data_IF_205854875859
#
_entry.id   IF_205854875859
#
_cell.length_a   1.000
_cell.length_b   1.000
_cell.length_c   1.000
_cell.angle_alpha   90.00
_cell.angle_beta   90.00
_cell.angle_gamma   90.00
#
_symmetry.space_group_name_H-M   'P 1'
#
loop_
_entity.id
_entity.type
_entity.pdbx_description
1 polymer ?
#
# COMPACT_ATOMS: atom_id res chain seq x y z
N UNK A 1 -10.75 6.20 -2.18
CA UNK A 1 -11.81 6.66 -1.30
C UNK A 1 -11.81 5.83 0.28
N UNK A 2 -11.67 4.40 0.21
CA UNK A 2 -11.49 3.50 1.43
C UNK A 2 -10.66 4.21 2.99
N UNK A 3 -9.33 5.28 2.29
CA UNK A 3 -9.14 5.94 3.66
C UNK A 3 -9.55 6.91 4.00
N UNK A 4 -10.55 7.66 3.20
CA UNK A 4 -11.50 8.57 4.15
C UNK A 4 -12.56 8.15 4.62
N UNK A 5 -13.31 7.23 4.37
CA UNK A 5 -14.02 6.68 5.13
C UNK A 5 -13.55 5.67 6.49
N UNK A 6 -12.66 5.01 6.36
CA UNK A 6 -11.58 5.14 7.62
C UNK A 6 -11.21 5.82 8.88
N UNK A 7 -11.14 7.09 7.91
CA UNK A 7 -10.00 7.15 9.02
C UNK A 7 -10.36 8.81 9.57
N UNK A 8 -11.58 10.15 8.58
CA UNK A 8 -11.85 10.64 8.73
C UNK A 8 -12.79 10.89 10.42
N UNK A 9 -13.43 10.34 10.85
CA UNK A 9 -13.97 10.00 12.19
C UNK A 9 -13.22 9.88 13.06
N UNK A 10 -12.20 8.75 12.86
CA UNK A 10 -11.11 9.57 13.95
C UNK A 10 -9.61 9.78 14.39
N UNK A 11 -9.69 10.86 13.01
CA UNK A 11 -9.43 11.91 13.07
C UNK A 11 -9.95 13.18 13.35
N UNK A 12 -11.17 13.19 13.67
CA UNK A 12 -12.07 14.17 14.30
C UNK A 12 -11.76 14.32 15.76
N UNK A 13 -12.01 12.83 16.13
CA UNK A 13 -11.54 12.21 17.85
C UNK A 13 -10.45 12.89 18.01
N UNK A 14 -9.09 12.67 17.53
CA UNK A 14 -7.89 13.01 18.13
C UNK A 14 -7.98 14.57 17.94
N UNK A 15 -8.50 15.33 17.79
CA UNK A 15 -8.67 16.92 18.16
C UNK A 15 -8.57 17.26 19.22
N UNK A 16 -8.96 16.30 20.36
CA UNK A 16 -9.50 16.86 21.80
C UNK A 16 -8.30 16.44 22.26
N UNK A 17 -8.01 16.93 23.21
CA UNK A 17 -6.58 16.93 24.38
C UNK A 17 -6.66 15.42 24.75
N UNK A 18 -7.38 14.71 24.92
CA UNK A 18 -7.63 13.33 25.60
C UNK A 18 -7.15 12.35 24.48
N UNK A 19 -6.82 11.33 25.01
CA UNK A 19 -6.65 9.99 24.26
C UNK A 19 -7.12 9.14 24.47
N UNK A 20 -7.02 8.08 23.55
CA UNK A 20 -7.93 6.62 23.71
C UNK A 20 -6.99 5.95 24.92
N UNK A 21 -7.66 5.37 25.98
CA UNK A 21 -7.24 4.34 26.90
C UNK A 21 -7.87 4.33 28.51
N UNK A 22 -8.80 5.10 28.75
CA UNK A 22 -9.68 5.36 30.18
C UNK A 22 -10.11 3.83 30.34
N UNK A 23 -10.26 2.76 29.22
CA UNK A 23 -10.79 0.99 29.35
C UNK A 23 -10.04 0.21 29.40
N UNK A 24 -8.51 0.74 29.40
CA UNK A 24 -7.19 0.02 29.13
C UNK A 24 -6.31 -0.03 28.07
N UNK A 25 -7.01 0.29 26.93
CA UNK A 25 -6.69 0.38 25.69
C UNK A 25 -5.42 1.57 25.19
N UNK A 26 -4.32 0.86 24.14
CA UNK A 26 -3.29 1.44 24.35
C UNK A 26 -3.64 2.88 23.50
N UNK A 27 -3.07 3.50 24.33
CA UNK A 27 -3.05 5.33 23.64
C UNK A 27 -2.25 5.86 22.77
N UNK A 28 -1.46 4.65 21.96
CA UNK A 28 -1.35 4.50 20.14
C UNK A 28 -2.03 4.28 19.28
N UNK A 29 -3.09 4.32 19.78
CA UNK A 29 -4.57 4.10 18.44
C UNK A 29 -4.43 5.36 18.02
N UNK A 30 -4.65 6.22 17.79
CA UNK A 30 -4.45 7.36 16.55
C UNK A 30 -3.30 6.99 15.82
N UNK A 31 -2.26 6.80 16.40
CA UNK A 31 -0.71 6.72 15.59
C UNK A 31 -1.33 5.43 14.70
N UNK A 32 -1.82 4.19 14.93
CA UNK A 32 -1.57 2.73 14.53
C UNK A 32 -2.82 3.06 13.52
N UNK A 33 -4.10 3.57 13.83
CA UNK A 33 -5.06 3.66 12.67
C UNK A 33 -4.88 4.93 11.57
N UNK A 34 -3.79 5.90 12.03
CA UNK A 34 -3.32 6.51 11.03
C UNK A 34 -2.43 5.93 10.26
N UNK A 35 -1.19 4.93 10.31
CA UNK A 35 -0.52 4.06 9.48
C UNK A 35 -1.22 3.01 9.10
N UNK A 36 -2.36 2.53 9.59
CA UNK A 36 -2.94 1.81 9.09
C UNK A 36 -4.15 2.08 7.40
N UNK A 37 -4.06 3.20 8.04
CA UNK A 37 -4.82 3.97 7.42
C UNK A 37 -4.11 4.35 5.82
N UNK A 38 -2.96 4.49 6.18
CA UNK A 38 -1.51 5.34 5.27
C UNK A 38 -1.60 3.54 4.26
N UNK A 39 -1.09 2.70 5.08
CA UNK A 39 -1.12 1.06 4.27
C UNK A 39 -2.36 0.87 3.39
N UNK A 40 -3.49 0.83 3.59
CA UNK A 40 -4.51 0.24 2.98
C UNK A 40 -4.51 1.66 1.88
N UNK A 41 -3.87 2.59 1.87
CA UNK A 41 -4.53 3.66 0.74
C UNK A 41 -3.57 3.19 -0.38
N UNK A 42 -2.29 2.74 0.20
CA UNK A 42 -1.07 2.45 -0.58
C UNK A 42 -1.40 1.24 -1.65
N UNK A 43 -1.81 0.66 -0.64
CA UNK A 43 -2.49 -1.02 -1.21
C UNK A 43 -3.16 -1.24 -2.31
N UNK A 44 -4.08 -0.06 -2.15
CA UNK A 44 -5.08 0.38 -3.27
C UNK A 44 -5.04 0.42 -4.51
N UNK A 45 -3.84 1.40 -4.76
CA UNK A 45 -3.19 2.30 -5.48
C UNK A 45 -2.50 0.53 -6.54
N UNK A 46 -1.54 0.46 -5.82
CA UNK A 46 -0.34 -1.25 -5.91
C UNK A 46 -1.42 -2.11 -6.57
N UNK A 47 -2.81 -2.51 -5.49
CA UNK A 47 -3.50 -3.52 -6.32
C UNK A 47 -4.55 -3.36 -8.16
N UNK A 48 -4.52 -1.57 -7.53
CA UNK A 48 -5.60 -1.42 -8.81
C UNK A 48 -4.04 -1.50 -9.97
N UNK A 49 -3.15 -0.97 -9.67
CA UNK A 49 -1.82 -1.17 -11.32
C UNK A 49 -1.76 -2.73 -11.74
N UNK A 50 -1.42 -4.00 -10.61
CA UNK A 50 -1.44 -4.99 -11.02
C UNK A 50 -2.82 -5.64 -11.13
N UNK A 51 -4.02 -5.43 -11.02
CA UNK A 51 -5.23 -5.76 -10.88
C UNK A 51 -5.55 -5.32 -12.77
N UNK A 52 -5.02 -4.39 -13.08
CA UNK A 52 -5.28 -3.86 -14.63
C UNK A 52 -4.52 -4.67 -15.56
N UNK A 53 -2.95 -4.75 -15.33
CA UNK A 53 -1.80 -5.91 -15.69
C UNK A 53 -2.10 -6.69 -15.75
N UNK A 54 -3.08 -7.40 -14.67
CA UNK A 54 -3.49 -8.60 -14.90
C UNK A 54 -4.70 -9.22 -15.89
N UNK A 55 -5.50 -7.89 -15.66
CA UNK A 55 -6.62 -7.67 -16.94
C UNK A 55 -5.93 -7.81 -18.49
N UNK A 56 -5.07 -6.93 -18.78
CA UNK A 56 -4.90 -6.65 -20.03
C UNK A 56 -4.01 -7.70 -20.74
N UNK A 57 -3.43 -8.71 -19.69
CA UNK A 57 -2.37 -9.52 -20.09
C UNK A 57 -3.64 -11.07 -20.04
N UNK A 58 -3.97 -11.00 -19.71
CA UNK A 58 -5.28 -11.88 -19.66
C UNK A 58 -4.64 -13.37 -18.46
N UNK A 59 -4.22 -12.74 -17.75
CA UNK A 59 -3.60 -13.65 -16.63
C UNK A 59 -4.71 -13.44 -15.26
N UNK A 60 -5.46 -14.12 -15.44
CA UNK A 60 -6.01 -14.99 -14.16
C UNK A 60 -5.81 -15.06 -12.85
N UNK A 61 -4.67 -15.92 -12.91
CA UNK A 61 -3.82 -16.38 -11.18
C UNK A 61 -3.29 -14.76 -10.12
N UNK A 62 -3.58 -13.15 -11.17
CA UNK A 62 -3.01 -12.33 -10.51
C UNK A 62 -4.54 -11.66 -9.93
N UNK A 63 -5.05 -11.41 -10.70
CA UNK A 63 -6.86 -11.14 -9.80
C UNK A 63 -6.86 -11.92 -8.57
N UNK A 64 -6.48 -13.07 -8.52
CA UNK A 64 -6.72 -13.94 -7.79
C UNK A 64 -5.77 -13.29 -6.31
N UNK A 65 -4.86 -13.27 -6.70
CA UNK A 65 -3.93 -12.61 -5.41
C UNK A 65 -3.82 -11.77 -5.01
N UNK A 66 -4.57 -10.80 -5.90
CA UNK A 66 -4.84 -9.01 -5.89
C UNK A 66 -5.95 -9.56 -4.44
N UNK A 67 -7.30 -10.33 -4.86
CA UNK A 67 -8.12 -10.30 -4.25
C UNK A 67 -8.36 -11.30 -3.10
N UNK A 68 -7.19 -12.18 -2.85
CA UNK A 68 -6.64 -12.88 -1.67
C UNK A 68 -6.00 -11.69 -0.89
N UNK A 69 -4.99 -11.38 -1.18
CA UNK A 69 -3.92 -10.34 -0.51
C UNK A 69 -5.02 -9.48 0.19
N UNK A 70 -6.35 -8.49 -0.44
CA UNK A 70 -6.81 -7.49 -0.51
C UNK A 70 -7.55 -8.24 1.05
N UNK A 71 -8.46 -9.65 1.29
CA UNK A 71 -8.72 -10.37 1.84
C UNK A 71 -7.96 -10.76 3.16
N UNK A 72 -6.88 -11.04 3.03
CA UNK A 72 -5.65 -11.06 3.51
C UNK A 72 -5.74 -9.54 4.82
N UNK A 73 -5.56 -8.77 3.74
CA UNK A 73 -5.51 -7.79 4.64
C UNK A 73 -6.25 -7.24 5.47
N UNK A 74 -7.52 -7.18 5.14
CA UNK A 74 -8.69 -6.75 5.66
C UNK A 74 -8.96 -7.86 7.25
N UNK A 75 -8.52 -9.43 7.24
CA UNK A 75 -8.62 -9.75 7.83
C UNK A 75 -7.90 -9.36 8.89
N UNK A 76 -6.34 -8.87 8.67
CA UNK A 76 -5.19 -9.09 9.79
C UNK A 76 -6.00 -7.74 10.61
N UNK A 77 -6.59 -6.67 9.99
CA UNK A 77 -7.29 -5.53 10.73
C UNK A 77 -8.66 -5.97 11.69
N UNK A 78 -9.40 -7.38 11.31
CA UNK A 78 -9.99 -7.57 12.92
C UNK A 78 -9.36 -8.63 13.61
N UNK A 79 -7.84 -9.04 13.88
CA UNK A 79 -7.64 -9.42 14.55
C UNK A 79 -6.98 -8.74 15.55
N UNK A 80 -8.19 -7.85 16.63
CA UNK A 80 -7.99 -6.96 17.60
C UNK A 80 -6.07 -7.02 18.73
N UNK A 81 -5.84 -8.14 19.10
CA UNK A 81 -4.75 -7.94 20.54
C UNK A 81 -3.52 -7.53 20.30
N UNK A 82 -3.48 -7.59 18.59
CA UNK A 82 -1.80 -7.59 18.08
C UNK A 82 -1.80 -6.35 17.20
N UNK A 83 -2.19 -5.09 17.72
CA UNK A 83 -2.34 -4.39 16.58
C UNK A 83 -0.32 -4.02 16.04
N UNK A 84 0.51 -3.56 16.99
CA UNK A 84 1.84 -3.91 16.60
C UNK A 84 2.62 -4.59 15.19
N UNK A 85 2.04 -5.76 15.17
CA UNK A 85 2.32 -7.15 14.72
C UNK A 85 1.31 -7.35 13.25
N UNK A 86 0.40 -6.99 13.43
CA UNK A 86 -0.66 -6.39 12.35
C UNK A 86 -0.09 -5.35 11.18
N UNK A 87 0.23 -4.62 12.65
CA UNK A 87 1.05 -3.09 10.98
C UNK A 87 2.04 -3.75 10.35
N UNK A 88 2.77 -4.18 11.07
CA UNK A 88 4.67 -4.53 10.18
C UNK A 88 3.99 -5.77 9.48
N UNK A 89 3.36 -6.48 9.97
CA UNK A 89 2.57 -7.19 8.36
C UNK A 89 2.36 -6.66 7.35
N UNK A 90 1.37 -5.84 7.92
CA UNK A 90 0.33 -5.13 6.55
C UNK A 90 1.70 -4.24 5.89
N UNK A 91 2.56 -3.66 6.34
CA UNK A 91 4.00 -2.75 5.72
C UNK A 91 4.25 -3.69 4.79
N UNK A 92 4.81 -4.99 5.38
CA UNK A 92 5.70 -6.04 3.88
C UNK A 92 4.63 -6.07 3.48
N UNK A 93 3.69 -6.51 3.00
CA UNK A 93 2.49 -6.75 1.93
C UNK A 93 2.72 -5.34 1.27
N UNK A 94 1.92 -4.27 2.30
CA UNK A 94 2.71 -3.41 1.10
C UNK A 94 3.34 -3.10 -0.18
N UNK A 95 4.67 -2.78 0.89
CA UNK A 95 6.09 -3.08 0.32
C UNK A 95 6.34 -4.21 -0.85
N UNK A 96 5.92 -5.63 -0.30
CA UNK A 96 6.10 -6.51 -1.67
C UNK A 96 4.96 -6.10 -2.96
N UNK A 97 3.82 -5.58 -2.70
CA UNK A 97 2.63 -5.51 -3.56
C UNK A 97 3.35 -4.03 -4.39
N UNK A 98 3.60 -3.22 -3.58
CA UNK A 98 4.60 -1.79 -4.05
C UNK A 98 6.06 -1.82 -5.28
N UNK A 99 6.30 -3.36 -4.93
CA UNK A 99 7.87 -3.65 -5.98
C UNK A 99 7.18 -4.46 -6.70
N UNK A 100 6.25 -5.08 -6.89
CA UNK A 100 5.31 -5.41 -7.81
C UNK A 100 4.82 -5.08 -9.01
N UNK A 101 4.11 -3.71 -8.18
CA UNK A 101 3.36 -2.75 -9.29
C UNK A 101 4.29 -1.85 -10.03
N UNK A 102 5.50 -1.81 -9.38
CA UNK A 102 6.78 -1.12 -10.20
C UNK A 102 7.23 -1.97 -11.09
N UNK A 103 7.55 -3.21 -11.26
CA UNK A 103 8.10 -4.00 -12.20
C UNK A 103 7.04 -3.95 -13.23
N UNK A 104 5.58 -4.07 -13.38
CA UNK A 104 4.46 -4.14 -13.63
C UNK A 104 4.33 -3.13 -14.45
N UNK A 105 4.72 -1.70 -14.29
CA UNK A 105 4.45 -0.37 -14.75
C UNK A 105 5.97 -0.11 -15.37
N UNK A 106 6.86 -1.00 -15.48
CA UNK A 106 7.88 -0.71 -16.37
C UNK A 106 9.11 -0.49 -15.72
N UNK A 107 9.45 -0.23 -14.66
CA UNK A 107 10.24 -0.54 -13.81
C UNK A 107 11.35 -1.22 -13.37
N UNK A 108 12.34 -0.89 -13.67
CA UNK A 108 13.36 -1.75 -13.62
C UNK A 108 14.93 -1.48 -12.24
N UNK A 109 15.52 -1.97 -12.10
CA UNK A 109 16.86 -1.45 -11.28
C UNK A 109 17.46 -0.97 -11.61
N UNK A 110 17.88 -0.69 -13.51
CA UNK A 110 18.37 0.16 -14.18
C UNK A 110 17.87 1.66 -14.21
N UNK A 111 16.74 1.41 -14.22
CA UNK A 111 15.72 2.41 -14.14
C UNK A 111 15.41 3.56 -12.96
N UNK A 112 15.86 2.56 -12.26
CA UNK A 112 16.27 3.53 -10.52
C UNK A 112 17.53 3.95 -10.18
N UNK A 113 18.32 3.22 -10.75
CA UNK A 113 20.05 3.37 -10.49
C UNK A 113 19.67 4.88 -10.93
N UNK A 114 19.18 4.84 -13.27
CA UNK A 114 19.11 6.29 -13.69
C UNK A 114 18.92 7.22 -13.12
N UNK A 115 17.33 7.35 -12.53
CA UNK A 115 17.26 8.30 -12.04
C UNK A 115 17.97 8.81 -10.57
N UNK A 116 18.37 8.06 -9.62
CA UNK A 116 19.13 8.45 -8.18
C UNK A 116 20.66 9.11 -8.99
N UNK A 117 20.96 8.70 -10.45
CA UNK A 117 21.97 9.01 -10.61
C UNK A 117 21.77 10.49 -11.80
N UNK A 118 20.59 11.07 -12.02
CA UNK A 118 20.54 11.79 -12.83
C UNK A 118 20.63 11.78 -13.53
N UNK A 119 20.71 10.61 -14.69
CA UNK A 119 21.44 10.56 -15.80
C UNK A 119 20.79 10.40 -17.26
N UNK A 120 20.12 11.22 -16.70
CA UNK A 120 18.57 11.14 -18.34
C UNK A 120 18.98 11.75 -19.24
N UNK A 121 19.93 11.88 -20.05
CA UNK A 121 19.96 11.83 -21.30
C UNK A 121 20.03 11.07 -22.44
N UNK A 122 19.56 9.46 -21.83
CA UNK A 122 19.54 8.38 -22.71
C UNK A 122 18.28 7.88 -22.85
N UNK A 123 17.39 8.29 -21.38
CA UNK A 123 15.80 7.35 -21.54
C UNK A 123 14.91 7.71 -22.80
N UNK A 124 15.12 9.23 -23.26
CA UNK A 124 13.96 9.76 -24.06
C UNK A 124 14.81 8.72 -25.52
N UNK A 125 15.90 8.71 -25.84
CA UNK A 125 16.14 7.62 -26.74
C UNK A 125 16.09 6.24 -26.53
N UNK A 126 16.27 5.68 -25.83
CA UNK A 126 16.05 4.57 -25.74
C UNK A 126 14.31 3.89 -25.91
N UNK A 127 13.40 4.55 -25.42
CA UNK A 127 11.84 4.43 -25.61
C UNK A 127 11.59 5.05 -26.98
N UNK A 128 12.51 5.62 -28.08
CA UNK A 128 12.08 5.80 -28.98
C UNK A 128 12.39 4.84 -30.17
N UNK A 129 13.56 3.86 -29.41
CA UNK A 129 13.99 2.52 -30.66
C UNK A 129 13.00 1.60 -30.36
N UNK A 130 12.32 1.40 -29.20
CA UNK A 130 11.49 0.43 -29.03
C UNK A 130 9.96 0.07 -29.33
N UNK A 131 9.02 1.13 -30.32
CA UNK A 131 8.18 1.14 -30.95
C UNK A 131 7.98 0.91 -32.19
#
# INVERSE_FOLDING_TARGET
>A
MSGVFSFVNTLSDSLGPGTVGIHGDPPQFFLYSAFMTLVITLLHVFWGIVFFDGCEKKKWYTLLVVLLSHLLVSALTLISPHYGLNLVLAYIIMVLMGVWAFFVSGGSCRSLKLCLLCQDKDFLLFNQRAR
#
